data_IF_222160856557
#
_entry.id   IF_222160856557
#
_cell.length_a   1.000
_cell.length_b   1.000
_cell.length_c   1.000
_cell.angle_alpha   90.00
_cell.angle_beta   90.00
_cell.angle_gamma   90.00
#
_symmetry.space_group_name_H-M   'P 1'
#
loop_
_entity.id
_entity.type
_entity.pdbx_description
1 polymer ?
#
# COMPACT_ATOMS: atom_id res chain seq x y z
N UNK A 1 2.04 -5.51 6.05
CA UNK A 1 1.93 -6.25 6.38
C UNK A 1 0.33 -6.92 7.23
N UNK A 2 -0.85 -7.20 6.92
CA UNK A 2 -2.05 -7.72 7.39
C UNK A 2 -2.06 -8.96 6.77
N UNK A 3 -3.73 -9.31 7.32
CA UNK A 3 -4.22 -10.87 6.99
C UNK A 3 -5.03 -10.71 5.71
N UNK A 4 -4.09 -11.48 4.64
CA UNK A 4 -4.78 -11.28 3.61
C UNK A 4 -6.17 -11.53 3.44
N UNK A 5 -7.67 -12.02 4.59
CA UNK A 5 -9.14 -11.93 4.09
C UNK A 5 -9.31 -10.70 5.04
N UNK A 6 -8.76 -9.98 6.44
CA UNK A 6 -8.56 -8.21 6.39
C UNK A 6 -8.73 -7.77 4.89
N UNK A 7 -7.85 -7.98 4.12
CA UNK A 7 -8.02 -6.96 2.70
C UNK A 7 -9.15 -7.03 1.91
N UNK A 8 -9.66 -8.87 1.95
CA UNK A 8 -10.55 -9.11 1.12
C UNK A 8 -12.13 -8.87 1.67
N UNK A 9 -12.26 -8.77 3.00
CA UNK A 9 -13.06 -8.19 3.90
C UNK A 9 -13.85 -6.97 3.67
N UNK A 10 -12.68 -5.86 3.72
CA UNK A 10 -12.98 -4.79 2.89
C UNK A 10 -13.70 -4.71 1.71
N UNK A 11 -14.22 -5.50 1.52
CA UNK A 11 -15.33 -5.19 -0.35
C UNK A 11 -16.29 -6.05 0.75
N UNK A 12 -17.65 -5.47 0.51
CA UNK A 12 -18.74 -5.42 1.06
C UNK A 12 -18.60 -5.62 2.60
N UNK A 13 -17.62 -4.81 3.49
CA UNK A 13 -17.43 -4.72 4.99
C UNK A 13 -19.08 -4.72 5.94
N UNK A 14 -19.22 -5.34 7.09
CA UNK A 14 -19.94 -4.51 7.67
C UNK A 14 -20.28 -3.29 8.02
N UNK A 15 -21.61 -3.33 8.36
CA UNK A 15 -22.06 -1.39 8.13
C UNK A 15 -20.90 -0.90 9.48
N UNK A 16 -20.66 -1.49 10.15
CA UNK A 16 -19.65 -1.03 11.70
C UNK A 16 -18.56 -0.85 10.85
N UNK A 17 -17.80 -1.93 10.14
CA UNK A 17 -16.53 -1.55 9.77
C UNK A 17 -16.37 -0.70 8.18
N UNK A 18 -17.67 -0.53 7.68
CA UNK A 18 -17.75 0.51 6.97
C UNK A 18 -17.27 1.95 7.48
N UNK A 19 -18.27 1.96 8.44
CA UNK A 19 -17.78 3.74 9.08
C UNK A 19 -16.68 3.64 9.61
N UNK A 20 -15.58 2.19 10.28
CA UNK A 20 -14.29 2.76 10.53
C UNK A 20 -13.73 3.18 8.91
N UNK A 21 -14.54 2.48 8.48
CA UNK A 21 -13.37 2.48 7.29
C UNK A 21 -13.14 3.63 6.47
N UNK A 22 -14.63 4.43 6.73
CA UNK A 22 -15.01 5.44 6.23
C UNK A 22 -14.55 6.65 6.91
N UNK A 23 -14.01 6.81 7.85
CA UNK A 23 -13.72 7.14 8.85
C UNK A 23 -12.22 7.65 8.53
N UNK A 24 -11.52 5.77 8.41
CA UNK A 24 -9.88 6.13 7.77
C UNK A 24 -9.25 6.96 6.81
N UNK A 25 -10.54 6.39 5.61
CA UNK A 25 -10.55 7.04 4.46
C UNK A 25 -10.52 8.42 4.36
N UNK A 26 -11.22 9.12 5.01
CA UNK A 26 -11.65 10.64 5.21
C UNK A 26 -10.57 11.24 6.16
N UNK A 27 -9.67 10.42 6.79
CA UNK A 27 -8.48 11.28 7.55
C UNK A 27 -7.77 10.90 6.03
N UNK A 28 -7.07 10.05 6.06
CA UNK A 28 -5.88 9.71 4.90
C UNK A 28 -5.82 10.74 3.35
N UNK A 29 -6.92 10.84 3.01
CA UNK A 29 -7.18 11.15 1.60
C UNK A 29 -8.13 12.83 1.27
N UNK A 30 -7.78 13.24 2.82
CA UNK A 30 -8.12 14.47 3.19
C UNK A 30 -7.40 16.03 2.69
N UNK A 31 -7.78 16.56 1.68
CA UNK A 31 -6.92 17.52 0.66
C UNK A 31 -5.71 18.16 2.06
N UNK A 32 -4.98 18.45 1.64
CA UNK A 32 -3.61 18.94 2.57
C UNK A 32 -4.24 20.32 2.50
N UNK A 33 -4.15 20.85 4.18
CA UNK A 33 -4.90 22.32 4.16
C UNK A 33 -4.31 23.16 3.79
N UNK A 34 -4.40 24.03 3.26
CA UNK A 34 -3.85 25.57 2.68
C UNK A 34 -3.24 26.22 3.95
N UNK A 35 -2.61 25.82 4.46
CA UNK A 35 -1.88 26.77 5.85
C UNK A 35 -0.80 27.56 4.90
N UNK A 36 -0.91 27.75 3.85
CA UNK A 36 -0.28 29.03 2.63
C UNK A 36 -1.29 29.98 2.50
N UNK A 37 -2.26 30.15 2.39
CA UNK A 37 -3.45 31.58 1.97
C UNK A 37 -2.73 32.83 3.47
N UNK A 38 -1.58 32.88 3.28
CA UNK A 38 -1.05 33.89 3.84
C UNK A 38 -1.26 35.14 2.88
N UNK A 39 -2.30 35.66 3.28
CA UNK A 39 -2.78 36.66 2.17
C UNK A 39 -1.84 37.92 1.75
N UNK A 40 -1.47 37.83 0.48
CA UNK A 40 -0.75 38.86 -0.17
C UNK A 40 -1.40 39.95 0.10
N UNK A 41 -0.85 41.54 0.08
CA UNK A 41 -1.30 42.94 0.27
C UNK A 41 -1.94 42.96 -1.18
N UNK A 42 -2.38 42.38 -1.89
CA UNK A 42 -3.14 42.44 -3.41
C UNK A 42 -4.73 41.97 -3.29
N UNK A 43 -4.87 41.35 -2.19
CA UNK A 43 -6.20 40.85 -2.05
C UNK A 43 -7.72 41.93 -2.01
N UNK A 44 -6.38 43.31 -1.33
CA UNK A 44 -7.72 44.31 -1.14
C UNK A 44 -8.43 45.14 -1.94
N UNK A 45 -8.05 44.73 -3.13
CA UNK A 45 -8.74 45.60 -4.43
C UNK A 45 -9.74 44.87 -5.15
N UNK A 46 -10.91 44.83 -4.25
CA UNK A 46 -12.47 44.50 -4.64
C UNK A 46 -13.06 43.22 -5.40
N UNK A 47 -14.15 42.55 -5.11
CA UNK A 47 -14.58 41.16 -5.45
C UNK A 47 -14.82 41.03 -6.91
N UNK A 48 -14.01 42.00 -7.85
CA UNK A 48 -14.46 41.97 -9.47
C UNK A 48 -13.13 40.93 -10.00
N UNK A 49 -12.62 40.86 -9.61
CA UNK A 49 -11.07 39.97 -9.77
C UNK A 49 -10.36 38.69 -9.46
N UNK A 50 -12.06 38.08 -8.72
CA UNK A 50 -12.03 36.45 -8.09
C UNK A 50 -12.63 35.68 -9.53
N UNK A 51 -11.41 35.64 -9.94
CA UNK A 51 -11.62 34.44 -11.03
C UNK A 51 -12.79 33.15 -10.62
N UNK A 52 -13.63 32.61 -11.08
CA UNK A 52 -14.22 31.47 -10.41
C UNK A 52 -13.47 30.19 -10.70
N UNK A 53 -13.03 29.66 -9.64
CA UNK A 53 -11.94 28.98 -9.91
C UNK A 53 -12.55 27.79 -10.82
N UNK A 54 -11.72 27.75 -11.78
CA UNK A 54 -12.84 26.04 -12.37
C UNK A 54 -13.10 25.15 -12.07
N UNK A 55 -13.70 24.58 -12.53
CA UNK A 55 -14.60 22.81 -11.65
C UNK A 55 -13.11 22.67 -11.55
N UNK A 56 -12.64 21.50 -10.37
CA UNK A 56 -11.53 20.98 -10.74
C UNK A 56 -11.20 19.84 -11.61
N UNK A 57 -10.57 19.69 -12.59
CA UNK A 57 -10.31 18.57 -13.01
C UNK A 57 -9.79 17.60 -12.72
N UNK A 58 -10.57 16.85 -11.80
CA UNK A 58 -10.40 15.41 -11.13
C UNK A 58 -9.44 14.44 -12.12
N UNK A 59 -8.65 14.29 -11.15
CA UNK A 59 -7.46 13.16 -12.16
C UNK A 59 -8.38 11.88 -11.92
N UNK A 60 -8.15 11.15 -13.23
CA UNK A 60 -9.15 9.83 -12.79
C UNK A 60 -8.71 8.86 -12.00
N UNK A 61 -7.50 8.98 -11.54
CA UNK A 61 -6.84 8.40 -10.75
C UNK A 61 -7.20 8.94 -9.32
N UNK A 62 -7.07 10.11 -8.78
CA UNK A 62 -7.28 10.75 -7.55
C UNK A 62 -8.55 9.83 -7.03
N UNK A 63 -8.25 9.78 -5.64
CA UNK A 63 -9.83 9.49 -5.03
C UNK A 63 -10.81 9.97 -4.71
N UNK A 64 -12.09 10.14 -4.72
CA UNK A 64 -12.89 10.78 -4.31
C UNK A 64 -14.02 9.84 -2.90
N UNK A 65 -15.01 10.32 -2.43
CA UNK A 65 -15.75 9.74 -1.50
C UNK A 65 -16.58 8.30 -1.96
N UNK A 66 -16.94 9.00 -3.34
CA UNK A 66 -17.75 7.96 -3.75
C UNK A 66 -17.17 6.67 -4.37
N UNK A 67 -15.44 6.40 -4.67
CA UNK A 67 -15.07 5.59 -4.67
C UNK A 67 -14.73 4.77 -3.92
N UNK A 68 -14.89 5.75 -2.01
CA UNK A 68 -14.79 4.44 -0.79
C UNK A 68 -16.11 3.83 -0.84
N UNK A 69 -17.28 4.12 -1.26
CA UNK A 69 -18.54 4.08 -0.79
C UNK A 69 -18.74 2.62 -2.08
N UNK A 70 -18.34 2.56 -3.22
CA UNK A 70 -18.20 1.60 -4.19
C UNK A 70 -17.45 0.14 -3.61
N UNK A 71 -15.97 0.86 -3.44
CA UNK A 71 -15.69 -0.27 -2.70
C UNK A 71 -15.92 -0.79 -1.24
N UNK A 72 -16.54 -0.35 -0.54
CA UNK A 72 -17.28 -0.53 0.62
C UNK A 72 -18.44 -1.74 0.33
N UNK A 73 -18.86 -0.99 -0.69
CA UNK A 73 -20.65 -2.08 -0.67
C UNK A 73 -20.39 -2.93 -2.18
N UNK A 74 -19.00 -3.76 -1.82
CA UNK A 74 -18.51 -4.26 -3.27
C UNK A 74 -19.32 -4.28 -4.34
N UNK A 75 -19.71 -2.87 -4.79
CA UNK A 75 -20.34 -2.66 -5.82
C UNK A 75 -19.31 -2.40 -7.26
N UNK A 76 -19.91 -2.71 -8.36
CA UNK A 76 -19.22 -2.73 -9.73
C UNK A 76 -18.74 -1.03 -9.96
N UNK A 77 -16.95 -1.48 -9.88
CA UNK A 77 -15.95 -0.01 -10.13
C UNK A 77 -16.38 0.33 -11.67
N UNK A 78 -16.82 1.50 -11.97
CA UNK A 78 -16.47 1.96 -13.69
C UNK A 78 -14.84 1.43 -14.11
N UNK A 79 -14.72 1.06 -15.39
CA UNK A 79 -13.56 1.31 -15.81
C UNK A 79 -12.58 2.58 -15.15
N UNK A 80 -13.12 3.33 -15.94
CA UNK A 80 -12.33 4.84 -15.76
C UNK A 80 -12.17 4.87 -13.97
N UNK A 81 -12.64 4.96 -13.02
CA UNK A 81 -12.38 4.50 -11.85
C UNK A 81 -11.23 3.31 -11.24
N UNK A 82 -11.21 2.78 -11.76
CA UNK A 82 -10.14 1.47 -11.47
C UNK A 82 -9.37 1.78 -10.33
N UNK A 83 -8.34 2.79 -11.22
CA UNK A 83 -7.31 3.37 -10.40
C UNK A 83 -7.81 4.21 -9.10
N UNK A 84 -8.33 4.57 -9.20
CA UNK A 84 -8.96 5.94 -8.28
C UNK A 84 -8.99 5.13 -6.91
N UNK A 85 -9.88 3.56 -7.37
CA UNK A 85 -10.70 2.55 -6.00
C UNK A 85 -9.46 1.90 -5.38
N UNK A 86 -8.55 1.32 -6.83
CA UNK A 86 -7.14 0.76 -5.60
C UNK A 86 -6.39 1.89 -5.07
N UNK A 87 -6.31 2.54 -5.27
CA UNK A 87 -5.55 3.80 -4.12
C UNK A 87 -6.59 3.75 -3.35
N UNK A 88 -7.54 4.04 -3.30
CA UNK A 88 -8.33 3.91 -1.88
C UNK A 88 -8.40 2.31 -1.19
N UNK A 89 -8.05 1.38 -2.00
CA UNK A 89 -7.71 -0.17 -1.18
C UNK A 89 -6.41 -0.02 -0.41
N UNK A 90 -5.16 0.76 -1.54
CA UNK A 90 -4.09 0.57 -0.76
C UNK A 90 -4.08 1.78 0.70
N UNK A 91 -4.54 2.53 0.57
CA UNK A 91 -4.96 3.87 1.62
C UNK A 91 -5.62 3.13 2.50
N UNK A 92 -6.65 2.15 2.38
CA UNK A 92 -7.12 1.52 3.53
C UNK A 92 -6.25 -0.22 4.31
N UNK A 93 -5.46 -0.21 3.40
CA UNK A 93 -4.45 -1.40 3.78
C UNK A 93 -3.50 -0.73 4.84
N UNK A 94 -3.22 0.12 4.03
CA UNK A 94 -1.97 0.73 4.58
C UNK A 94 -1.99 1.30 6.25
N UNK A 95 -3.20 2.09 6.31
CA UNK A 95 -4.22 2.69 7.60
C UNK A 95 -4.22 1.56 8.49
N UNK A 96 -4.82 0.40 8.23
CA UNK A 96 -5.20 -0.59 8.75
C UNK A 96 -3.78 -2.31 9.28
N UNK A 97 -3.54 -2.18 8.67
CA UNK A 97 -2.28 -2.82 8.83
C UNK A 97 -1.59 -2.89 10.16
N UNK A 98 -0.69 -3.67 10.24
CA UNK A 98 0.02 -3.57 11.48
C UNK A 98 1.39 -2.97 11.54
N UNK A 99 2.12 -2.82 10.22
CA UNK A 99 3.04 -2.43 9.67
C UNK A 99 3.10 -1.99 8.45
N UNK A 100 3.63 -0.61 7.85
CA UNK A 100 3.93 -0.74 6.19
C UNK A 100 5.75 -0.19 6.06
N UNK A 101 5.71 -0.53 4.99
CA UNK A 101 7.45 -0.27 4.53
C UNK A 101 7.16 0.11 2.85
N UNK A 102 8.08 0.95 2.43
CA UNK A 102 7.86 2.27 1.17
C UNK A 102 9.09 1.69 0.69
N UNK A 103 9.81 0.78 -0.41
CA UNK A 103 10.82 0.69 -1.02
C UNK A 103 10.75 1.82 -2.58
N UNK A 104 11.73 2.76 -3.03
CA UNK A 104 11.63 2.58 -4.11
C UNK A 104 12.73 1.96 -4.89
N UNK A 105 11.45 1.20 -5.62
CA UNK A 105 12.74 0.82 -6.57
C UNK A 105 12.15 0.16 -7.89
N UNK A 106 12.71 0.68 -8.70
CA UNK A 106 12.51 0.70 -10.72
C UNK A 106 12.38 -0.74 -11.13
N UNK A 107 12.04 -1.66 -12.16
CA UNK A 107 12.32 -2.28 -12.33
C UNK A 107 13.19 -3.71 -12.35
N UNK A 108 14.31 -2.15 -12.87
CA UNK A 108 16.35 -2.83 -12.94
C UNK A 108 16.54 -2.79 -11.18
N UNK A 109 16.02 -2.07 -10.81
CA UNK A 109 16.62 -2.00 -9.54
C UNK A 109 16.04 -2.99 -8.23
N UNK A 110 15.00 -3.89 -8.82
CA UNK A 110 14.51 -4.94 -7.92
C UNK A 110 14.95 -6.01 -8.80
N UNK A 111 15.20 -6.36 -9.88
CA UNK A 111 16.10 -7.18 -10.62
C UNK A 111 16.68 -7.23 -9.93
N UNK A 112 18.42 -6.31 -9.87
CA UNK A 112 19.42 -5.96 -9.35
C UNK A 112 19.48 -6.69 -7.95
N UNK A 113 18.09 -6.51 -6.98
CA UNK A 113 18.11 -6.66 -5.63
C UNK A 113 17.59 -8.46 -5.34
N UNK A 114 16.81 -8.68 -6.48
CA UNK A 114 16.67 -10.35 -6.05
C UNK A 114 17.72 -10.89 -6.50
N UNK A 115 18.50 -10.45 -7.33
CA UNK A 115 19.97 -11.36 -8.08
C UNK A 115 20.79 -10.96 -7.02
N UNK A 116 20.89 -10.24 -6.38
CA UNK A 116 21.88 -9.62 -5.14
C UNK A 116 21.58 -11.28 -4.46
N UNK A 117 20.40 -10.80 -3.71
CA UNK A 117 19.91 -12.18 -2.93
C UNK A 117 20.41 -13.37 -3.07
N UNK A 118 20.15 -13.71 -4.31
CA UNK A 118 19.85 -15.00 -5.04
C UNK A 118 21.70 -15.64 -4.83
N UNK A 119 22.10 -14.73 -5.51
CA UNK A 119 23.90 -14.99 -4.70
C UNK A 119 23.94 -15.41 -3.17
N UNK A 120 23.50 -14.66 -2.62
CA UNK A 120 23.46 -15.48 -1.08
C UNK A 120 22.72 -16.10 -0.89
N UNK A 121 22.34 -17.13 -1.55
CA UNK A 121 21.28 -17.89 -1.30
C UNK A 121 20.09 -18.12 -1.69
N UNK A 122 19.02 -16.99 -1.52
CA UNK A 122 18.03 -16.61 -1.04
C UNK A 122 17.27 -17.27 -2.55
N UNK A 123 16.13 -18.55 -2.32
CA UNK A 123 15.77 -19.31 -3.28
C UNK A 123 14.37 -18.08 -3.91
N UNK A 124 13.79 -17.88 -5.05
CA UNK A 124 13.19 -17.51 -6.06
C UNK A 124 11.82 -17.26 -5.42
N UNK A 125 11.55 -18.36 -4.90
CA UNK A 125 10.20 -19.22 -3.96
C UNK A 125 10.20 -17.35 -2.76
N UNK A 126 10.95 -17.03 -2.45
CA UNK A 126 11.04 -16.21 -1.32
C UNK A 126 11.60 -14.79 -1.86
N UNK A 127 12.25 -14.69 -2.97
CA UNK A 127 12.08 -13.01 -3.72
C UNK A 127 10.83 -12.33 -3.85
N UNK A 128 11.22 -10.74 -4.13
CA UNK A 128 10.42 -9.94 -4.13
C UNK A 128 9.55 -9.78 -5.43
N UNK A 129 9.94 -10.54 -6.51
CA UNK A 129 9.29 -10.57 -7.99
C UNK A 129 8.58 -11.92 -7.84
N UNK A 130 9.00 -12.65 -7.02
CA UNK A 130 7.74 -14.13 -6.75
C UNK A 130 6.61 -13.16 -5.66
N UNK A 131 6.54 -12.77 -4.93
CA UNK A 131 5.93 -11.79 -3.62
C UNK A 131 5.32 -10.97 -5.42
N UNK A 132 5.50 -9.97 -6.29
CA UNK A 132 4.63 -9.67 -6.55
C UNK A 132 3.75 -10.51 -7.97
N UNK A 133 4.50 -11.54 -8.28
CA UNK A 133 3.71 -12.55 -9.30
C UNK A 133 2.73 -13.12 -8.65
N UNK A 134 2.57 -13.64 -7.38
CA UNK A 134 1.74 -13.90 -6.61
C UNK A 134 0.03 -13.37 -6.85
N UNK A 135 -0.89 -13.99 -6.77
CA UNK A 135 -2.30 -13.11 -6.77
C UNK A 135 -2.76 -13.25 -5.42
N UNK A 136 -3.42 -12.12 -5.34
CA UNK A 136 -4.23 -11.83 -4.07
C UNK A 136 -6.07 -12.02 -4.03
N UNK A 137 -6.40 -12.54 -5.11
CA UNK A 137 -7.78 -12.41 -5.24
C UNK A 137 -8.90 -11.55 -4.99
N UNK A 138 -8.70 -10.51 -5.30
CA UNK A 138 -9.24 -9.19 -4.04
C UNK A 138 -10.26 -8.81 -5.31
N UNK A 139 -11.39 -8.52 -5.00
CA UNK A 139 -12.51 -8.11 -6.19
C UNK A 139 -12.41 -6.83 -6.79
N UNK A 140 -11.12 -6.57 -7.32
CA UNK A 140 -11.06 -5.85 -7.80
C UNK A 140 -10.35 -6.14 -9.67
N UNK A 141 -10.78 -5.20 -10.70
CA UNK A 141 -10.34 -5.58 -12.04
C UNK A 141 -8.77 -4.96 -12.03
N UNK A 142 -7.77 -5.79 -12.37
CA UNK A 142 -6.15 -4.99 -12.79
C UNK A 142 -6.43 -4.28 -13.34
N UNK A 143 -5.29 -3.40 -12.93
CA UNK A 143 -5.24 -1.96 -13.72
C UNK A 143 -3.42 -2.07 -14.14
N UNK A 144 -3.23 -1.59 -16.05
CA UNK A 144 -2.34 -1.85 -15.85
C UNK A 144 -1.30 -1.12 -15.16
N UNK A 145 0.03 -1.15 -15.39
CA UNK A 145 1.29 -0.70 -14.38
C UNK A 145 1.03 -0.79 -12.72
N UNK A 146 -0.03 -1.20 -12.23
CA UNK A 146 -0.21 -1.70 -10.58
C UNK A 146 0.03 -3.42 -10.60
N UNK A 147 0.77 -3.37 -10.03
CA UNK A 147 0.87 -5.18 -9.38
C UNK A 147 0.86 -5.62 -7.93
N UNK A 148 -0.25 -6.08 -7.61
CA UNK A 148 -0.76 -6.28 -6.33
C UNK A 148 -0.33 -8.04 -6.20
N UNK A 149 0.72 -8.65 -4.67
CA UNK A 149 1.17 -9.23 -4.54
C UNK A 149 0.90 -10.03 -3.07
N UNK A 150 0.88 -11.09 -2.61
CA UNK A 150 0.65 -11.46 -1.51
C UNK A 150 1.16 -13.02 -1.22
N UNK A 151 2.06 -13.32 0.06
CA UNK A 151 2.58 -13.83 0.97
C UNK A 151 1.73 -14.65 1.93
N UNK A 152 1.69 -15.30 2.85
CA UNK A 152 0.94 -16.30 3.90
C UNK A 152 2.34 -15.73 4.76
N UNK A 153 2.07 -15.43 5.80
CA UNK A 153 2.56 -15.22 7.18
C UNK A 153 3.80 -16.09 7.42
N UNK A 154 3.76 -17.50 7.07
CA UNK A 154 5.28 -18.25 7.02
C UNK A 154 6.35 -17.89 5.67
N UNK A 155 5.58 -17.51 4.89
CA UNK A 155 6.40 -17.46 3.98
C UNK A 155 6.86 -16.04 4.33
N UNK A 156 6.79 -14.71 4.67
CA UNK A 156 7.30 -13.56 5.21
C UNK A 156 8.15 -13.88 5.91
N UNK A 157 7.97 -14.94 7.24
CA UNK A 157 8.99 -15.32 7.63
C UNK A 157 10.36 -15.68 7.20
N UNK A 158 10.05 -17.13 6.48
CA UNK A 158 11.02 -17.19 5.55
C UNK A 158 11.90 -16.45 4.91
N UNK A 159 10.83 -14.78 4.30
CA UNK A 159 11.84 -14.11 3.67
C UNK A 159 12.99 -13.30 4.63
N UNK A 160 12.70 -13.48 5.30
CA UNK A 160 13.23 -12.89 7.13
C UNK A 160 14.77 -13.26 7.22
N UNK A 161 14.48 -14.60 7.38
CA UNK A 161 15.52 -15.49 7.50
C UNK A 161 16.23 -15.72 6.55
N UNK A 162 15.96 -15.78 5.62
CA UNK A 162 16.61 -15.90 3.61
C UNK A 162 17.49 -14.70 3.68
N UNK A 163 16.87 -13.20 3.47
CA UNK A 163 17.60 -12.22 3.65
C UNK A 163 18.45 -11.57 4.65
N UNK A 164 18.50 -12.26 6.20
CA UNK A 164 19.63 -12.19 6.82
C UNK A 164 20.80 -12.84 6.66
N UNK A 165 20.32 -14.11 6.20
CA UNK A 165 21.01 -14.77 6.03
C UNK A 165 22.06 -14.63 4.23
N UNK A 166 21.66 -13.95 3.54
CA UNK A 166 22.18 -13.27 2.36
C UNK A 166 22.77 -12.26 2.61
N UNK A 167 22.68 -11.81 3.24
CA UNK A 167 22.89 -10.21 3.82
C UNK A 167 24.33 -10.13 3.39
N UNK A 168 25.73 -10.97 4.04
CA UNK A 168 27.22 -10.97 3.59
C UNK A 168 27.47 -10.81 2.27
N UNK A 169 26.59 -11.72 1.19
CA UNK A 169 26.99 -11.41 -0.38
C UNK A 169 26.25 -10.49 -0.96
N UNK A 170 25.20 -9.62 -0.29
CA UNK A 170 24.73 -8.42 -0.77
C UNK A 170 26.51 -7.40 -1.09
N UNK A 171 26.60 -6.54 -2.22
CA UNK A 171 27.83 -5.87 -2.59
C UNK A 171 27.74 -4.53 -2.29
N UNK A 172 26.44 -3.96 -2.50
CA UNK A 172 26.64 -2.04 -2.34
C UNK A 172 26.10 -1.90 -1.38
N UNK A 173 26.63 -0.99 -0.99
CA UNK A 173 25.96 -0.18 0.77
C UNK A 173 24.58 -0.05 0.58
N UNK A 174 24.54 0.51 -0.75
CA UNK A 174 22.79 0.80 -0.64
C UNK A 174 21.77 -0.25 -0.94
N UNK A 175 22.55 -1.71 -1.04
CA UNK A 175 21.78 -2.82 -1.56
C UNK A 175 21.38 -2.86 0.14
N UNK A 176 22.73 -3.32 1.06
CA UNK A 176 23.05 -3.61 2.22
C UNK A 176 21.93 -3.01 3.35
N UNK A 177 21.60 -1.62 2.84
CA UNK A 177 21.32 -0.91 3.56
C UNK A 177 19.72 -0.73 3.71
N UNK A 178 18.91 -1.17 2.24
CA UNK A 178 17.85 -1.41 1.87
C UNK A 178 17.30 -2.96 2.26
N UNK A 179 18.38 -4.31 2.04
CA UNK A 179 17.86 -5.29 2.63
C UNK A 179 17.27 -5.19 3.97
N UNK A 180 18.78 -4.07 5.18
CA UNK A 180 18.63 -4.50 6.64
C UNK A 180 17.18 -3.76 6.79
N UNK A 181 16.72 -3.07 6.27
CA UNK A 181 16.10 -1.66 6.22
C UNK A 181 14.24 -2.81 6.16
N UNK A 182 14.92 -3.93 5.60
CA UNK A 182 13.31 -4.70 5.03
C UNK A 182 13.60 -5.36 5.80
N UNK A 183 14.55 -6.32 5.95
CA UNK A 183 14.49 -7.41 7.62
C UNK A 183 14.28 -7.04 8.59
N UNK A 184 14.72 -5.63 9.36
CA UNK A 184 14.12 -5.33 10.46
C UNK A 184 12.79 -4.92 10.39
N UNK A 185 11.91 -4.84 8.86
CA UNK A 185 10.68 -4.52 9.62
C UNK A 185 9.74 -6.31 8.76
N UNK A 186 10.42 -6.84 8.24
CA UNK A 186 9.96 -8.06 8.04
C UNK A 186 9.99 -9.02 9.60
N UNK A 187 10.73 -8.73 10.78
CA UNK A 187 11.38 -9.18 11.62
C UNK A 187 10.11 -8.60 12.66
N UNK A 188 9.00 -7.35 12.42
CA UNK A 188 7.75 -7.44 12.96
C UNK A 188 7.03 -8.16 12.86
N UNK A 189 7.00 -9.22 11.83
CA UNK A 189 5.56 -10.12 11.72
C UNK A 189 5.47 -11.16 12.93
N UNK A 190 6.47 -11.59 13.60
CA UNK A 190 6.80 -12.29 14.86
C UNK A 190 5.84 -11.46 15.90
N UNK A 191 5.92 -10.02 16.31
CA UNK A 191 5.67 -9.81 17.54
C UNK A 191 4.21 -9.32 17.28
N UNK A 192 3.80 -8.92 15.79
CA UNK A 192 2.62 -8.45 15.05
C UNK A 192 1.51 -9.84 15.50
N UNK A 193 2.04 -10.89 15.06
CA UNK A 193 0.93 -12.20 15.34
C UNK A 193 0.91 -12.73 16.56
N UNK A 194 1.68 -12.58 17.79
CA UNK A 194 1.67 -12.70 18.99
C UNK A 194 0.65 -11.77 19.42
N UNK A 195 0.50 -10.40 19.25
CA UNK A 195 -0.41 -9.12 19.53
C UNK A 195 -1.96 -9.58 18.60
N UNK A 196 -1.98 -10.02 17.69
CA UNK A 196 -3.36 -10.40 16.41
C UNK A 196 -3.96 -11.20 17.27
N UNK A 197 -3.61 -12.25 17.67
CA UNK A 197 -4.17 -13.34 19.13
C UNK A 197 -5.44 -12.41 19.79
N UNK A 198 -4.55 -11.49 20.71
CA UNK A 198 -5.24 -11.12 21.59
C UNK A 198 -6.19 -9.93 20.98
N UNK A 199 -6.22 -9.47 20.06
CA UNK A 199 -7.06 -8.48 19.27
C UNK A 199 -7.91 -9.28 18.82
N UNK A 200 -7.88 -10.32 18.26
CA UNK A 200 -9.04 -11.65 17.75
C UNK A 200 -9.08 -11.02 16.17
N UNK A 201 -7.71 -10.45 15.46
CA UNK A 201 -7.45 -10.20 14.45
C UNK A 201 -6.58 -11.42 13.44
N UNK A 202 -6.63 -11.85 12.07
CA UNK A 202 -6.25 -12.63 11.64
C UNK A 202 -4.21 -12.46 11.57
N UNK A 203 -3.48 -13.58 11.67
CA UNK A 203 -1.56 -13.17 11.76
C UNK A 203 -1.60 -12.29 10.78
N UNK A 204 -0.62 -11.81 10.76
CA UNK A 204 -0.23 -10.64 9.48
C UNK A 204 -0.01 -11.71 8.27
N UNK A 205 -0.06 -11.07 7.00
CA UNK A 205 0.63 -11.88 5.63
C UNK A 205 1.64 -10.16 5.51
N UNK A 206 1.89 -11.19 4.43
CA UNK A 206 2.86 -10.05 3.48
C UNK A 206 1.92 -9.29 2.43
N UNK A 207 1.38 -8.39 2.16
CA UNK A 207 0.60 -7.45 0.91
C UNK A 207 1.58 -6.51 0.14
N UNK A 208 1.91 -6.77 -0.94
CA UNK A 208 2.57 -5.42 -1.59
C UNK A 208 2.19 -4.92 -2.65
N UNK A 209 2.35 -3.77 -3.08
CA UNK A 209 1.88 -2.79 -3.96
C UNK A 209 3.22 -2.45 -4.57
N UNK A 210 3.08 -2.23 -6.01
CA UNK A 210 4.12 -2.05 -7.11
C UNK A 210 3.51 -1.41 -7.86
N UNK A 211 4.19 -0.10 -8.22
CA UNK A 211 3.40 0.41 -9.48
C UNK A 211 4.64 0.92 -10.56
N UNK A 212 4.50 0.68 -11.57
CA UNK A 212 5.54 0.41 -12.50
C UNK A 212 5.59 1.69 -13.46
#
# INVERSE_FOLDING_TARGET
>A
AIGIDEVRSMFGATPAEQERLRGLAARALAPPRDDAARGGLLTKLGPIFRRPPAAPVISPTQPVPQDVEVLLAGAYVPPDRTGATWRVLETLVQGTAWGSTLMSLTPESLDDLDFALARGGVTSAVGLRHLLNSTTSVNLLPVPGLTVGWHPHEKALAMAGAYRAAMPQVKTREQQEMVAALVTWLDGFVPWAQVAVSLRRPAPDLVGFWAN
#
